data_IF_103354668251
#
_entry.id   IF_103354668251
#
_cell.length_a   1.000
_cell.length_b   1.000
_cell.length_c   1.000
_cell.angle_alpha   90.00
_cell.angle_beta   90.00
_cell.angle_gamma   90.00
#
_symmetry.space_group_name_H-M   'P 1'
#
loop_
_entity.id
_entity.type
_entity.pdbx_description
1 polymer ?
#
# COMPACT_ATOMS: atom_id res chain seq x y z
N UNK A 1 -2.19 2.55 -23.02
CA UNK A 1 -1.97 2.23 -21.56
C UNK A 1 -2.01 3.55 -21.03
N UNK A 2 -2.54 3.04 -19.82
CA UNK A 2 -2.97 4.88 -19.25
C UNK A 2 -1.72 5.72 -18.88
N UNK A 3 -1.52 6.67 -19.02
CA UNK A 3 -0.71 7.42 -18.24
C UNK A 3 -0.43 7.16 -16.72
N UNK A 4 1.14 7.74 -16.99
CA UNK A 4 1.02 7.87 -15.24
C UNK A 4 0.90 9.18 -14.11
N UNK A 5 0.00 10.18 -15.26
CA UNK A 5 -0.84 11.42 -14.66
C UNK A 5 -2.31 10.78 -14.17
N UNK A 6 -2.69 10.39 -15.62
CA UNK A 6 -4.33 9.80 -15.04
C UNK A 6 -4.14 9.19 -14.27
N UNK A 7 -3.37 7.82 -14.03
CA UNK A 7 -3.25 7.14 -13.13
C UNK A 7 -3.34 7.59 -11.44
N UNK A 8 -2.63 9.11 -11.29
CA UNK A 8 -2.60 9.86 -10.03
C UNK A 8 -4.02 10.59 -9.51
N UNK A 9 -4.26 10.39 -11.13
CA UNK A 9 -5.93 11.58 -10.80
C UNK A 9 -6.89 10.80 -10.32
N UNK A 10 -6.79 9.05 -10.77
CA UNK A 10 -7.83 8.38 -10.31
C UNK A 10 -7.60 8.18 -9.40
N UNK A 11 -5.97 7.93 -8.53
CA UNK A 11 -6.12 7.23 -7.41
C UNK A 11 -6.70 9.04 -6.14
N UNK A 12 -6.25 10.10 -6.53
CA UNK A 12 -7.04 11.50 -6.02
C UNK A 12 -8.70 11.17 -6.04
N UNK A 13 -9.10 10.56 -7.05
CA UNK A 13 -10.58 10.84 -7.31
C UNK A 13 -11.16 9.39 -6.21
N UNK A 14 -10.88 8.46 -6.75
CA UNK A 14 -10.63 7.25 -5.60
C UNK A 14 -10.88 7.73 -4.23
N UNK A 15 -9.96 8.56 -3.36
CA UNK A 15 -9.71 8.84 -2.08
C UNK A 15 -10.85 10.10 -1.92
N UNK A 16 -11.61 10.81 -2.86
CA UNK A 16 -12.27 11.66 -2.64
C UNK A 16 -13.86 11.00 -2.83
N UNK A 17 -13.88 9.84 -3.39
CA UNK A 17 -15.06 8.78 -3.07
C UNK A 17 -15.19 8.34 -1.55
N UNK A 18 -14.08 8.02 -1.29
CA UNK A 18 -13.83 7.36 0.34
C UNK A 18 -14.39 8.29 1.20
N UNK A 19 -13.36 9.92 1.04
CA UNK A 19 -13.70 10.66 1.94
C UNK A 19 -15.28 11.53 2.11
N UNK A 20 -15.51 11.33 0.70
CA UNK A 20 -17.43 11.58 0.21
C UNK A 20 -18.45 10.68 0.89
N UNK A 21 -17.68 9.01 0.94
CA UNK A 21 -18.45 8.48 1.00
C UNK A 21 -18.36 8.02 2.82
N UNK A 22 -17.39 8.49 3.51
CA UNK A 22 -17.56 8.82 5.46
C UNK A 22 -18.35 9.99 5.52
N UNK A 23 -18.16 11.41 4.70
CA UNK A 23 -18.67 12.80 4.95
C UNK A 23 -18.82 13.25 6.62
N UNK A 24 -19.76 13.53 7.10
CA UNK A 24 -19.81 14.45 8.14
C UNK A 24 -19.91 13.36 9.50
N UNK A 25 -20.28 12.18 9.28
CA UNK A 25 -20.79 11.58 10.19
C UNK A 25 -20.36 10.52 10.22
N UNK A 26 -20.30 9.70 11.59
CA UNK A 26 -19.89 8.28 11.88
C UNK A 26 -20.09 7.00 11.12
N UNK A 27 -19.22 6.36 10.30
CA UNK A 27 -19.94 5.35 9.19
C UNK A 27 -19.32 4.10 9.98
N UNK A 28 -19.38 2.25 9.22
CA UNK A 28 -19.21 1.48 9.44
C UNK A 28 -17.80 1.87 8.27
N UNK A 29 -16.91 0.70 8.43
CA UNK A 29 -16.24 0.59 7.14
C UNK A 29 -16.55 -0.60 6.16
N UNK A 30 -17.89 -1.31 6.16
CA UNK A 30 -19.07 -1.90 5.58
C UNK A 30 -19.93 -0.74 4.68
N UNK A 31 -20.33 0.13 5.21
CA UNK A 31 -21.13 1.41 4.56
C UNK A 31 -19.67 1.98 3.57
N UNK A 32 -18.66 1.87 3.73
CA UNK A 32 -17.87 2.70 3.13
C UNK A 32 -17.65 1.97 1.55
N UNK A 33 -17.21 0.80 2.10
CA UNK A 33 -16.80 -0.32 1.05
C UNK A 33 -17.91 -0.94 0.38
N UNK A 34 -19.66 -0.54 1.08
CA UNK A 34 -20.07 -0.96 -0.22
C UNK A 34 -20.73 0.87 -0.93
N UNK A 35 -20.78 1.49 -0.44
CA UNK A 35 -20.54 3.21 -1.58
C UNK A 35 -19.65 2.82 -2.78
N UNK A 36 -18.41 2.83 -2.33
CA UNK A 36 -16.83 3.05 -3.49
C UNK A 36 -16.31 1.72 -3.68
N UNK A 37 -17.30 0.95 -3.64
CA UNK A 37 -17.10 -0.92 -3.82
C UNK A 37 -15.71 -1.33 -3.15
N UNK A 38 -16.18 -2.61 -2.59
CA UNK A 38 -15.20 -3.17 -1.87
C UNK A 38 -13.92 -3.83 -2.36
N UNK A 39 -12.76 -3.54 -2.79
CA UNK A 39 -11.42 -3.58 -3.41
C UNK A 39 -10.70 -2.52 -1.95
N UNK A 40 -9.71 -4.14 -2.43
CA UNK A 40 -8.19 -3.89 -1.91
C UNK A 40 -7.58 -2.78 -1.80
N UNK A 41 -8.26 -1.76 -2.91
CA UNK A 41 -7.53 -0.51 -3.07
C UNK A 41 -8.27 0.97 -2.36
N UNK A 42 -9.51 0.40 -1.60
CA UNK A 42 -10.07 1.42 -1.12
C UNK A 42 -10.05 1.34 0.40
N UNK A 43 -9.81 -0.40 0.67
CA UNK A 43 -9.06 -0.59 2.14
C UNK A 43 -7.86 -0.01 2.61
N UNK A 44 -6.86 -0.02 1.42
CA UNK A 44 -5.44 0.54 1.52
C UNK A 44 -5.85 2.67 1.54
N UNK A 45 -6.09 2.81 0.89
CA UNK A 45 -6.93 4.54 1.31
C UNK A 45 -7.43 4.62 2.28
N UNK A 46 -8.23 3.80 2.67
CA UNK A 46 -8.96 3.64 4.90
C UNK A 46 -7.23 3.95 5.61
N UNK A 47 -6.81 2.71 5.14
CA UNK A 47 -5.41 2.61 6.07
C UNK A 47 -4.90 3.97 5.78
N UNK A 48 -4.05 4.33 4.35
CA UNK A 48 -4.05 5.39 4.20
C UNK A 48 -4.27 6.81 5.03
N UNK A 49 -5.62 7.26 5.13
CA UNK A 49 -5.99 7.74 5.43
C UNK A 49 -6.11 8.21 6.91
N UNK A 50 -6.09 7.18 7.63
CA UNK A 50 -6.31 6.65 9.02
C UNK A 50 -4.62 6.93 9.80
N UNK A 51 -4.18 6.67 9.08
CA UNK A 51 -2.74 7.09 9.09
C UNK A 51 -1.80 8.27 8.98
N UNK A 52 -2.87 9.22 8.29
CA UNK A 52 -2.71 10.43 7.81
C UNK A 52 -2.96 11.44 9.52
N UNK A 53 -4.53 10.93 10.04
CA UNK A 53 -4.61 11.24 10.90
C UNK A 53 -6.31 11.65 10.47
N UNK A 54 -6.03 12.21 9.26
CA UNK A 54 -7.39 12.45 8.27
C UNK A 54 -8.64 11.84 8.56
N UNK A 55 -8.76 10.92 8.61
CA UNK A 55 -10.08 10.00 9.76
C UNK A 55 -9.86 9.09 10.89
N UNK A 56 -10.47 8.93 11.76
CA UNK A 56 -10.15 8.25 13.13
C UNK A 56 -10.91 7.16 13.02
N UNK A 57 -10.44 6.03 13.70
CA UNK A 57 -11.00 4.91 13.47
C UNK A 57 -11.78 4.79 15.15
N UNK A 58 -12.80 4.75 15.81
CA UNK A 58 -13.26 4.09 16.66
C UNK A 58 -14.05 2.61 16.76
N UNK A 59 -14.12 1.65 17.94
CA UNK A 59 -14.42 0.43 18.17
C UNK A 59 -13.69 -0.33 17.72
N UNK A 60 -13.76 -1.41 18.25
CA UNK A 60 -13.00 -2.69 18.65
C UNK A 60 -13.02 -4.25 17.23
N UNK A 61 -13.69 -3.71 16.24
CA UNK A 61 -14.01 -4.29 14.85
C UNK A 61 -14.12 -5.59 14.97
N UNK A 62 -15.31 -5.64 16.19
CA UNK A 62 -15.99 -7.05 16.34
C UNK A 62 -17.73 -6.64 15.84
N UNK A 63 -18.13 -7.55 15.20
CA UNK A 63 -19.41 -8.29 15.18
C UNK A 63 -20.63 -6.75 15.80
N UNK A 64 -20.04 -7.01 17.37
CA UNK A 64 -20.89 -6.14 18.35
C UNK A 64 -20.16 -4.62 18.49
N UNK A 65 -19.32 -4.40 17.51
CA UNK A 65 -18.44 -3.01 17.73
C UNK A 65 -17.92 -2.85 16.63
N UNK A 66 -18.56 -2.71 15.76
CA UNK A 66 -17.56 -2.64 14.45
C UNK A 66 -16.69 -1.16 14.61
N UNK A 67 -16.10 -1.00 13.45
CA UNK A 67 -14.79 -0.03 13.45
C UNK A 67 -15.93 0.91 12.50
N UNK A 68 -16.07 1.85 13.40
CA UNK A 68 -16.75 3.43 12.90
C UNK A 68 -15.46 4.41 12.27
N UNK A 69 -15.61 5.12 10.92
CA UNK A 69 -14.68 5.91 10.60
C UNK A 69 -15.28 7.25 10.94
N UNK A 70 -14.83 8.14 10.87
CA UNK A 70 -14.94 9.80 11.43
C UNK A 70 -14.11 10.86 10.63
N UNK A 71 -13.77 11.51 9.91
CA UNK A 71 -13.40 12.89 9.45
C UNK A 71 -13.03 13.86 10.30
N UNK A 72 -11.48 13.62 11.26
CA UNK A 72 -10.79 14.07 11.72
C UNK A 72 -11.05 15.99 10.80
N UNK A 73 -12.09 16.78 11.57
CA UNK A 73 -12.44 18.07 11.12
C UNK A 73 -10.94 18.96 10.89
N UNK A 74 -10.19 18.95 12.01
CA UNK A 74 -9.25 19.92 11.76
C UNK A 74 -7.95 19.72 10.26
N UNK A 75 -8.61 18.52 9.73
CA UNK A 75 -7.80 18.57 8.56
C UNK A 75 -8.79 18.81 7.46
N UNK A 76 -9.46 19.58 7.78
CA UNK A 76 -10.44 20.07 6.40
C UNK A 76 -10.53 21.86 6.42
N UNK A 77 -10.29 22.34 4.94
CA UNK A 77 -10.06 23.53 4.60
C UNK A 77 -11.96 23.87 5.06
N UNK A 78 -11.80 25.61 5.18
CA UNK A 78 -13.69 26.13 5.45
C UNK A 78 -14.29 25.58 4.35
N UNK A 79 -14.15 25.40 2.92
CA UNK A 79 -15.02 24.85 1.79
C UNK A 79 -15.35 23.21 1.99
N UNK A 80 -14.31 22.59 3.35
CA UNK A 80 -14.54 21.54 3.18
C UNK A 80 -13.37 20.18 2.30
N UNK A 81 -12.65 21.29 1.66
CA UNK A 81 -12.26 20.42 0.96
C UNK A 81 -10.37 19.94 2.38
N UNK A 82 -10.09 19.03 2.13
CA UNK A 82 -8.45 18.87 2.68
C UNK A 82 -7.34 19.57 2.61
N UNK A 83 -6.76 20.39 3.56
CA UNK A 83 -5.69 21.09 3.47
C UNK A 83 -4.61 20.26 2.89
N UNK A 84 -3.58 20.42 1.65
CA UNK A 84 -2.83 19.81 1.26
C UNK A 84 -1.83 18.81 1.95
N UNK A 85 -2.35 17.65 1.51
CA UNK A 85 -1.94 16.29 2.38
C UNK A 85 -0.49 16.17 2.19
N UNK A 86 0.97 16.24 2.75
CA UNK A 86 2.13 16.05 2.02
C UNK A 86 1.81 14.03 1.89
N UNK A 87 2.52 13.35 1.31
CA UNK A 87 2.84 12.33 0.46
C UNK A 87 3.54 11.32 1.86
N UNK A 88 2.43 11.24 2.58
CA UNK A 88 2.96 10.44 3.86
C UNK A 88 2.35 9.13 3.25
N UNK A 89 3.22 8.38 3.49
CA UNK A 89 3.55 6.66 2.73
C UNK A 89 2.74 6.01 4.29
N UNK A 90 1.53 4.87 4.20
CA UNK A 90 0.81 4.10 5.10
C UNK A 90 1.77 3.87 6.15
N UNK A 91 2.35 4.02 6.77
CA UNK A 91 3.36 3.56 8.20
C UNK A 91 3.23 2.06 8.41
N UNK A 92 1.99 1.45 7.99
CA UNK A 92 1.67 0.22 7.99
C UNK A 92 2.18 -0.79 7.11
N UNK A 93 2.08 -0.01 5.68
CA UNK A 93 2.57 -0.47 4.21
C UNK A 93 4.02 -0.58 4.54
N UNK A 94 4.76 0.81 4.91
CA UNK A 94 5.90 0.59 5.31
C UNK A 94 6.44 -0.50 6.14
N UNK A 95 5.95 -0.94 7.41
CA UNK A 95 6.58 -2.38 8.41
C UNK A 95 6.41 -3.61 7.51
N UNK A 96 4.70 -3.78 6.67
CA UNK A 96 4.72 -4.62 6.05
C UNK A 96 5.64 -4.92 4.71
N UNK A 97 6.19 -3.93 4.16
CA UNK A 97 7.32 -4.17 3.78
C UNK A 97 8.66 -4.05 3.52
N UNK A 98 8.93 -3.34 5.05
CA UNK A 98 10.27 -3.96 5.48
C UNK A 98 10.32 -5.79 6.26
N UNK A 99 9.17 -5.91 6.80
CA UNK A 99 9.08 -8.05 6.99
C UNK A 99 9.17 -8.77 5.72
N UNK A 100 8.48 -8.12 4.53
CA UNK A 100 8.67 -8.49 3.14
C UNK A 100 10.46 -8.62 2.77
N UNK A 101 11.11 -7.73 3.03
CA UNK A 101 12.38 -7.10 2.40
C UNK A 101 13.55 -8.09 3.37
N UNK A 102 13.22 -8.39 4.53
CA UNK A 102 13.93 -9.29 6.21
C UNK A 102 13.81 -10.78 5.20
N UNK A 103 12.81 -11.03 4.78
CA UNK A 103 12.17 -12.42 4.07
C UNK A 103 12.94 -12.63 2.77
N UNK A 104 13.12 -11.81 2.17
CA UNK A 104 13.67 -11.73 0.59
C UNK A 104 15.71 -11.82 1.17
N UNK A 105 16.02 -11.18 2.10
CA UNK A 105 17.27 -10.65 2.68
C UNK A 105 17.97 -12.08 2.87
N UNK A 106 17.12 -12.90 4.21
CA UNK A 106 17.22 -14.27 4.29
C UNK A 106 17.36 -15.00 3.39
N UNK A 107 16.23 -15.43 2.72
CA UNK A 107 16.04 -16.25 1.43
C UNK A 107 17.75 -16.15 0.62
N UNK A 108 18.13 -14.79 0.22
CA UNK A 108 19.16 -14.51 -0.70
C UNK A 108 20.28 -14.69 0.16
N UNK A 109 20.52 -14.96 1.78
CA UNK A 109 21.39 -15.12 2.57
C UNK A 109 21.93 -16.91 2.07
N UNK A 110 20.50 -17.33 2.60
CA UNK A 110 20.47 -19.16 2.04
C UNK A 110 20.98 -19.30 1.05
N UNK A 111 20.57 -18.89 0.00
CA UNK A 111 21.02 -18.83 -1.63
C UNK A 111 22.29 -18.60 -1.82
N UNK A 112 23.55 -19.08 -1.52
CA UNK A 112 24.77 -18.46 -2.37
C UNK A 112 24.80 -18.30 -3.62
N UNK A 113 24.05 -18.19 -4.60
CA UNK A 113 24.04 -18.05 -6.35
C UNK A 113 22.89 -16.75 -6.48
N UNK A 114 22.41 -16.63 -7.60
CA UNK A 114 21.91 -16.07 -7.92
C UNK A 114 20.49 -16.40 -8.23
N UNK A 115 19.50 -15.98 -7.56
CA UNK A 115 18.34 -16.45 -7.68
C UNK A 115 16.93 -15.30 -8.53
N UNK A 116 16.07 -15.83 -8.99
CA UNK A 116 15.14 -15.29 -9.85
C UNK A 116 13.59 -14.97 -9.26
N UNK A 117 13.35 -13.40 -9.81
CA UNK A 117 12.17 -13.14 -8.91
C UNK A 117 10.92 -14.10 -8.65
N UNK A 118 11.14 -15.11 -9.75
CA UNK A 118 9.73 -16.01 -9.57
C UNK A 118 9.60 -17.10 -8.72
N UNK A 119 11.16 -16.92 -8.51
CA UNK A 119 11.52 -17.88 -7.19
C UNK A 119 11.31 -17.39 -6.07
N UNK A 120 11.89 -15.65 -6.04
CA UNK A 120 11.68 -15.18 -4.59
C UNK A 120 10.08 -14.97 -4.00
N UNK A 121 9.17 -15.07 -5.59
CA UNK A 121 7.91 -14.94 -4.99
C UNK A 121 7.12 -16.18 -4.94
N UNK A 122 7.67 -17.21 -5.22
CA UNK A 122 7.68 -18.41 -4.83
C UNK A 122 7.30 -18.91 -3.28
N UNK A 123 8.87 -18.81 -2.61
CA UNK A 123 9.07 -18.72 -1.31
C UNK A 123 8.61 -17.75 -0.12
N UNK A 124 8.63 -16.29 -1.08
CA UNK A 124 8.45 -15.27 0.08
C UNK A 124 6.76 -14.72 -0.25
N UNK A 125 6.16 -15.85 -1.23
CA UNK A 125 5.01 -15.08 -1.29
C UNK A 125 4.61 -14.08 -2.87
N UNK A 126 3.73 -14.40 -3.23
CA UNK A 126 2.96 -13.73 -5.17
C UNK A 126 2.20 -12.82 -4.57
N UNK A 127 2.58 -11.61 -4.12
CA UNK A 127 1.92 -10.36 -3.93
C UNK A 127 2.79 -9.37 -4.44
N UNK A 128 1.55 -8.27 -4.41
CA UNK A 128 2.11 -6.94 -5.57
C UNK A 128 3.17 -6.23 -4.37
N UNK A 129 3.54 -6.73 -2.94
CA UNK A 129 4.19 -6.23 -1.60
C UNK A 129 5.80 -6.60 -2.15
N UNK A 130 5.89 -8.41 -2.70
CA UNK A 130 7.17 -8.40 -3.35
C UNK A 130 7.84 -7.84 -4.12
N UNK A 131 7.17 -7.55 -5.58
CA UNK A 131 7.54 -6.73 -6.31
C UNK A 131 7.95 -5.45 -6.39
N UNK A 132 7.86 -5.12 -5.08
CA UNK A 132 7.48 -3.11 -4.42
C UNK A 132 9.12 -3.63 -3.70
N UNK A 133 9.26 -4.49 -2.75
CA UNK A 133 9.90 -4.99 -1.80
C UNK A 133 11.16 -5.01 -2.82
N UNK A 134 11.55 -6.14 -3.71
CA UNK A 134 12.83 -6.20 -4.64
C UNK A 134 13.41 -5.11 -5.11
N UNK A 135 12.12 -4.18 -5.91
CA UNK A 135 12.88 -3.02 -6.42
C UNK A 135 13.33 -1.57 -5.57
N UNK A 136 12.52 -1.67 -3.94
CA UNK A 136 13.37 -1.14 -2.94
C UNK A 136 14.71 -1.49 -2.34
N UNK A 137 15.00 -2.67 -2.72
CA UNK A 137 16.28 -3.51 -2.10
C UNK A 137 17.05 -3.06 -3.32
N UNK A 138 16.87 -3.13 -4.65
CA UNK A 138 17.79 -2.99 -5.54
C UNK A 138 18.54 -1.49 -5.58
N UNK A 139 16.91 -0.37 -5.39
CA UNK A 139 17.75 0.85 -5.52
C UNK A 139 18.16 1.39 -4.19
N UNK A 140 18.64 0.87 -2.98
CA UNK A 140 19.53 1.34 -1.77
C UNK A 140 20.50 0.05 -1.71
N UNK A 141 20.61 -0.33 -2.58
CA UNK A 141 22.05 -1.20 -3.28
C UNK A 141 22.45 -2.71 -2.63
N UNK A 142 20.92 -2.66 -1.37
CA UNK A 142 21.38 -4.05 -0.81
C UNK A 142 21.32 -5.33 -1.48
N UNK A 143 20.62 -5.22 -2.77
CA UNK A 143 20.36 -6.55 -3.40
C UNK A 143 20.98 -5.84 -5.16
N UNK A 144 22.10 -7.03 -5.45
CA UNK A 144 21.90 -6.86 -6.80
C UNK A 144 21.33 -7.34 -7.55
N UNK A 145 20.53 -6.76 -8.88
CA UNK A 145 19.97 -7.29 -10.05
C UNK A 145 20.80 -7.46 -11.32
N UNK A 146 21.00 -8.75 -12.10
CA UNK A 146 22.03 -8.66 -12.90
C UNK A 146 20.72 -9.92 -13.77
N UNK A 147 21.45 -9.66 -15.15
CA UNK A 147 20.64 -9.92 -16.25
C UNK A 147 20.01 -9.11 -17.11
N UNK A 148 19.58 -9.38 -18.38
CA UNK A 148 19.06 -8.51 -19.11
C UNK A 148 17.43 -8.05 -19.37
N UNK A 149 16.60 -9.21 -18.44
CA UNK A 149 15.42 -9.23 -18.24
C UNK A 149 14.13 -9.13 -19.15
N UNK A 150 14.22 -10.15 -20.11
CA UNK A 150 13.60 -10.64 -21.17
C UNK A 150 12.61 -12.23 -20.74
N UNK A 151 11.83 -12.17 -22.13
CA UNK A 151 11.57 -13.61 -22.08
C UNK A 151 12.53 -14.64 -22.23
N UNK A 152 12.63 -15.53 -21.29
CA UNK A 152 14.16 -16.55 -21.58
C UNK A 152 14.93 -16.14 -20.80
N UNK A 153 14.77 -15.04 -20.67
CA UNK A 153 16.41 -14.51 -19.56
C UNK A 153 16.20 -13.60 -18.20
N UNK A 154 15.24 -14.28 -17.71
CA UNK A 154 15.01 -13.25 -16.14
C UNK A 154 16.02 -12.44 -15.35
N UNK A 155 15.24 -11.57 -15.14
CA UNK A 155 16.56 -11.08 -13.67
C UNK A 155 16.45 -11.97 -13.28
N UNK A 156 17.93 -12.22 -12.62
CA UNK A 156 18.46 -12.84 -11.40
C UNK A 156 18.78 -11.81 -10.05
N UNK A 157 19.46 -11.80 -8.71
CA UNK A 157 18.88 -11.04 -7.85
C UNK A 157 20.17 -11.81 -6.55
N UNK A 158 20.70 -11.62 -6.32
CA UNK A 158 21.91 -12.14 -5.42
C UNK A 158 21.98 -10.78 -3.97
N UNK A 159 22.74 -10.80 -3.10
CA UNK A 159 23.46 -9.75 -2.32
C UNK A 159 24.18 -8.88 -2.80
N UNK A 160 24.16 -7.56 -2.42
CA UNK A 160 26.04 -7.23 -2.50
C UNK A 160 27.04 -7.43 -1.76
#
# INVERSE_FOLDING_TARGET
>A
KMTKEERQNQKIKRQEEVMRAIGRASVTEKCVLEKVGDSRYTREILRRLLAQGIVNRKGKGGSNDPFLYTINTCHLNCDGGLAETPNLVDPGLEVRLKRIEAKITELLIAQKDCTTEKFIRMVVGDNTGTGKAIRRLVSNGRVLRVGKGGVGDPYRYRLE
#
